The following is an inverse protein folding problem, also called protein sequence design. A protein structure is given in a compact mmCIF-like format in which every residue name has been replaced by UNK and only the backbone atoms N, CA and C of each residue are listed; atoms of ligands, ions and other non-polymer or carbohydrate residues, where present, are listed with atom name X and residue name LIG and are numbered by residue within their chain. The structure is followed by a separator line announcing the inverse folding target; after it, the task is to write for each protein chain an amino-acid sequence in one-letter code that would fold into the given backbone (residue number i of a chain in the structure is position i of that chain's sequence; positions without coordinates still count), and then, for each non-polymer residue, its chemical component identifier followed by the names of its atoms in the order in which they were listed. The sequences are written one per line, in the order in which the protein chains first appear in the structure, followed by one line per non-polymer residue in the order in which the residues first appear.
data_IF_058650323129
#
_entry.id   IF_058650323129
#
_cell.length_a   1.000
_cell.length_b   1.000
_cell.length_c   1.000
_cell.angle_alpha   90.00
_cell.angle_beta   90.00
_cell.angle_gamma   90.00
#
_symmetry.space_group_name_H-M   'P 1'
#
loop_
_entity.id
_entity.type
_entity.pdbx_description
1 polymer ?
#
# COMPACT_ATOMS: atom_id res chain seq x y z
N UNK A 1 -62.85 -26.57 18.15
CA UNK A 1 -62.69 -25.76 18.84
C UNK A 1 -60.96 -25.76 20.04
N UNK A 2 -59.83 -25.18 19.46
CA UNK A 2 -58.95 -25.29 20.09
C UNK A 2 -59.35 -24.82 21.69
N UNK A 3 -58.61 -25.61 22.73
CA UNK A 3 -59.01 -24.69 24.20
C UNK A 3 -58.28 -23.61 24.47
N UNK A 4 -58.44 -22.52 25.26
CA UNK A 4 -57.95 -21.28 25.56
C UNK A 4 -56.55 -21.82 26.28
N UNK A 5 -56.23 -22.67 26.63
CA UNK A 5 -54.84 -23.63 27.39
C UNK A 5 -53.93 -23.95 25.78
N UNK A 6 -54.74 -24.14 24.68
CA UNK A 6 -53.52 -24.68 23.60
C UNK A 6 -53.42 -23.31 22.61
N UNK A 7 -54.36 -21.96 22.64
CA UNK A 7 -53.89 -21.20 22.01
C UNK A 7 -53.12 -20.17 23.26
N UNK A 8 -53.33 -20.14 24.43
CA UNK A 8 -52.08 -19.49 25.46
C UNK A 8 -50.72 -20.48 25.08
N UNK A 9 -50.48 -21.73 25.23
CA UNK A 9 -49.59 -21.99 24.72
C UNK A 9 -48.70 -21.82 23.45
N UNK A 10 -49.68 -21.96 22.41
CA UNK A 10 -49.26 -21.79 21.13
C UNK A 10 -48.67 -20.11 20.72
N UNK A 11 -49.45 -19.06 21.63
CA UNK A 11 -48.74 -17.16 21.58
C UNK A 11 -47.60 -17.82 22.55
N UNK A 12 -47.49 -18.29 23.75
CA UNK A 12 -45.95 -18.09 24.44
C UNK A 12 -44.77 -18.80 23.47
N UNK A 13 -44.95 -19.72 22.67
CA UNK A 13 -43.93 -20.59 21.44
C UNK A 13 -43.77 -19.28 20.43
N UNK A 14 -44.81 -18.76 19.62
CA UNK A 14 -44.64 -17.76 19.19
C UNK A 14 -43.49 -16.83 19.96
N UNK A 15 -44.02 -16.34 21.07
CA UNK A 15 -43.54 -15.44 21.72
C UNK A 15 -41.69 -16.02 22.16
N UNK A 16 -41.34 -16.59 22.59
CA UNK A 16 -40.24 -17.17 22.73
C UNK A 16 -39.21 -17.58 21.51
N UNK A 17 -39.93 -17.87 20.03
CA UNK A 17 -39.63 -18.13 18.96
C UNK A 17 -39.39 -16.33 18.18
N UNK A 18 -39.72 -15.59 18.45
CA UNK A 18 -39.66 -14.05 18.22
C UNK A 18 -38.63 -13.71 19.35
N UNK A 19 -38.29 -14.13 20.44
CA UNK A 19 -37.07 -13.21 21.05
C UNK A 19 -36.07 -14.21 21.00
N UNK A 20 -36.07 -15.41 20.47
CA UNK A 20 -34.87 -16.26 19.46
C UNK A 20 -34.89 -15.23 18.44
N UNK A 21 -35.22 -14.94 17.50
CA UNK A 21 -35.11 -14.68 16.54
C UNK A 21 -34.68 -12.94 17.03
N UNK A 22 -35.11 -12.66 17.61
CA UNK A 22 -34.18 -11.29 18.27
C UNK A 22 -32.82 -11.01 18.26
N UNK A 23 -32.82 -12.04 19.26
CA UNK A 23 -31.09 -12.49 19.97
C UNK A 23 -30.32 -13.06 18.39
N UNK A 24 -30.84 -13.99 17.94
CA UNK A 24 -29.80 -14.15 16.49
C UNK A 24 -29.33 -13.24 15.55
N UNK A 25 -30.64 -12.32 15.47
CA UNK A 25 -30.46 -10.79 14.51
C UNK A 25 -29.30 -10.23 15.19
N UNK A 26 -29.09 -9.73 16.73
CA UNK A 26 -28.24 -8.82 17.59
C UNK A 26 -26.68 -9.91 17.43
N UNK A 27 -26.85 -11.04 17.08
CA UNK A 27 -25.37 -11.67 16.97
C UNK A 27 -25.20 -11.59 16.06
N UNK A 28 -26.24 -11.54 14.77
CA UNK A 28 -25.61 -11.70 13.41
C UNK A 28 -24.87 -10.09 13.25
N UNK A 29 -25.14 -9.32 13.65
CA UNK A 29 -24.97 -7.64 13.54
C UNK A 29 -23.80 -7.58 14.00
N UNK A 30 -23.44 -8.39 15.20
CA UNK A 30 -21.94 -8.51 15.87
C UNK A 30 -21.20 -8.83 15.10
N UNK A 31 -21.68 -10.54 14.74
CA UNK A 31 -20.69 -11.26 13.40
C UNK A 31 -20.08 -9.94 11.95
N UNK A 32 -21.08 -9.50 11.49
CA UNK A 32 -20.97 -9.06 10.60
C UNK A 32 -19.88 -7.47 11.22
N UNK A 33 -19.73 -6.98 12.25
CA UNK A 33 -19.10 -5.43 12.48
C UNK A 33 -17.56 -6.39 12.57
N UNK A 34 -17.57 -7.60 13.21
CA UNK A 34 -16.52 -7.94 13.67
C UNK A 34 -15.74 -8.67 12.44
N UNK A 35 -16.47 -9.16 11.38
CA UNK A 35 -15.85 -9.20 9.99
C UNK A 35 -15.71 -8.23 9.64
N UNK A 36 -16.21 -7.06 8.96
CA UNK A 36 -15.66 -5.78 8.65
C UNK A 36 -14.71 -5.00 9.00
N UNK A 37 -13.87 -5.26 10.01
CA UNK A 37 -13.00 -4.70 10.75
C UNK A 37 -11.82 -5.55 10.34
N UNK A 38 -11.73 -6.44 10.57
CA UNK A 38 -10.92 -7.29 10.58
C UNK A 38 -10.47 -7.46 9.35
N UNK A 39 -11.42 -7.91 8.56
CA UNK A 39 -11.45 -7.99 6.60
C UNK A 39 -10.37 -6.75 6.00
N UNK A 40 -10.97 -5.18 6.39
CA UNK A 40 -10.08 -4.27 5.70
C UNK A 40 -8.72 -4.38 6.27
N UNK A 41 -8.42 -4.85 7.51
CA UNK A 41 -7.26 -4.69 7.87
C UNK A 41 -6.42 -6.50 7.27
N UNK A 42 -6.84 -7.34 7.00
CA UNK A 42 -6.53 -8.59 6.21
C UNK A 42 -6.21 -8.42 4.91
N UNK A 43 -7.20 -7.04 4.68
CA UNK A 43 -6.72 -6.89 2.63
C UNK A 43 -4.86 -5.96 2.71
N UNK A 44 -5.11 -5.19 3.76
CA UNK A 44 -4.04 -4.00 3.90
C UNK A 44 -2.83 -5.05 3.82
N UNK A 45 -2.90 -6.04 4.84
CA UNK A 45 -1.51 -6.86 5.52
C UNK A 45 -1.46 -8.04 3.58
N UNK A 46 -2.50 -8.27 3.29
CA UNK A 46 -2.63 -9.04 2.13
C UNK A 46 -1.56 -8.11 0.65
N UNK A 47 -1.63 -6.88 0.70
CA UNK A 47 -1.69 -5.96 -0.24
C UNK A 47 0.16 -6.18 -0.03
N UNK A 48 0.34 -5.43 1.64
CA UNK A 48 2.07 -5.04 1.63
C UNK A 48 2.92 -6.52 1.80
N UNK A 49 2.24 -8.12 1.70
CA UNK A 49 2.97 -9.29 1.97
C UNK A 49 3.02 -9.02 0.20
N UNK A 50 2.41 -8.88 -0.63
CA UNK A 50 2.28 -8.84 -2.19
C UNK A 50 3.86 -7.86 -2.68
N UNK A 51 3.65 -6.38 -1.72
CA UNK A 51 4.46 -5.02 -2.28
C UNK A 51 6.18 -5.88 -2.13
N UNK A 52 6.00 -6.34 -0.87
CA UNK A 52 7.21 -6.68 0.20
C UNK A 52 8.60 -6.93 -0.95
N UNK A 53 8.30 -8.62 -1.26
CA UNK A 53 8.89 -9.34 -2.20
C UNK A 53 9.38 -8.40 -3.71
N UNK A 54 8.42 -8.13 -4.02
CA UNK A 54 8.80 -7.05 -5.47
C UNK A 54 9.27 -6.16 -4.97
N UNK A 55 9.62 -5.45 -3.66
CA UNK A 55 11.01 -3.98 -3.43
C UNK A 55 11.90 -4.66 -3.07
N UNK A 56 12.59 -5.85 -2.86
CA UNK A 56 13.74 -6.80 -2.33
C UNK A 56 14.77 -6.84 -3.30
N UNK A 57 13.96 -6.49 -4.88
CA UNK A 57 14.57 -6.80 -6.07
C UNK A 57 15.15 -4.55 -6.09
N UNK A 58 14.79 -3.78 -5.03
CA UNK A 58 15.60 -2.07 -5.36
C UNK A 58 16.65 -2.95 -4.68
N UNK A 59 17.84 -1.90 -5.65
CA UNK A 59 19.39 -1.70 -5.11
C UNK A 59 19.02 -1.88 -3.70
N UNK A 60 20.41 -2.47 -3.36
CA UNK A 60 20.87 -2.83 -1.72
C UNK A 60 20.98 -1.92 -0.97
N UNK A 61 21.36 -0.44 -1.41
CA UNK A 61 21.43 0.59 -0.14
C UNK A 61 19.88 1.38 -0.01
N UNK A 62 18.76 0.59 -1.13
CA UNK A 62 17.38 1.51 -1.14
C UNK A 62 16.53 0.19 -0.53
N UNK A 63 16.40 -0.64 -0.85
CA UNK A 63 15.56 -2.34 -0.67
C UNK A 63 15.25 -2.06 1.39
N UNK A 64 14.05 -2.04 1.53
CA UNK A 64 14.13 -2.08 2.98
C UNK A 64 14.00 -3.14 3.73
N UNK A 65 15.05 -3.64 4.47
CA UNK A 65 15.18 -4.51 5.52
C UNK A 65 13.89 -3.93 6.67
N UNK A 66 13.64 -5.34 7.02
CA UNK A 66 12.73 -4.81 8.31
C UNK A 66 13.72 -5.32 9.13
N UNK A 67 13.51 -4.14 10.36
CA UNK A 67 14.76 -5.34 11.79
C UNK A 67 14.05 -5.74 12.65
N UNK A 68 14.53 -6.17 13.40
CA UNK A 68 13.99 -7.55 15.18
C UNK A 68 13.00 -6.72 15.42
N UNK A 69 13.20 -4.97 14.98
CA UNK A 69 12.06 -4.74 16.21
C UNK A 69 10.93 -4.38 15.54
N UNK A 70 10.70 -4.69 14.38
CA UNK A 70 9.42 -4.55 13.07
C UNK A 70 8.89 -6.49 13.47
N UNK A 71 10.05 -6.81 13.37
CA UNK A 71 9.50 -8.56 12.96
C UNK A 71 8.96 -8.79 14.73
N UNK A 72 9.46 -8.03 15.87
CA UNK A 72 8.94 -8.51 17.07
C UNK A 72 7.51 -7.46 17.22
N UNK A 73 7.48 -6.76 16.86
CA UNK A 73 6.06 -5.85 16.54
C UNK A 73 4.89 -6.83 15.64
N UNK A 74 5.02 -7.56 14.68
CA UNK A 74 4.54 -8.37 13.92
C UNK A 74 4.45 -9.60 14.58
N UNK A 75 5.35 -10.05 15.72
CA UNK A 75 5.29 -11.31 16.40
C UNK A 75 3.55 -10.55 16.90
N UNK A 76 3.99 -10.15 17.63
CA UNK A 76 3.10 -9.23 18.93
C UNK A 76 1.83 -9.26 18.65
N UNK A 77 1.31 -8.33 17.08
CA UNK A 77 0.05 -8.31 16.28
C UNK A 77 -0.18 -9.61 16.25
N UNK A 78 0.75 -10.23 15.82
CA UNK A 78 -0.16 -12.20 15.27
C UNK A 78 -0.70 -12.23 16.71
N UNK A 79 -0.31 -12.27 17.51
CA UNK A 79 -0.63 -12.84 19.40
C UNK A 79 -2.01 -12.13 19.74
N UNK A 80 -1.94 -10.61 19.37
CA UNK A 80 -2.98 -10.27 19.73
C UNK A 80 -4.26 -10.37 18.56
N UNK A 81 -4.09 -10.87 17.42
CA UNK A 81 -4.96 -11.36 16.89
C UNK A 81 -5.64 -13.30 17.00
N UNK A 82 -4.31 -14.19 17.96
CA UNK A 82 -4.71 -15.09 18.60
C UNK A 82 -5.78 -15.17 19.33
N UNK A 83 -5.18 -14.31 20.36
CA UNK A 83 -5.81 -13.52 21.63
C UNK A 83 -7.23 -13.40 21.09
N UNK A 84 -7.71 -12.49 20.52
CA UNK A 84 -8.99 -12.02 19.82
C UNK A 84 -9.82 -13.24 19.44
N UNK A 85 -9.10 -14.13 18.84
CA UNK A 85 -9.45 -15.59 18.07
C UNK A 85 -10.35 -15.91 18.88
N UNK A 86 -9.47 -16.35 19.86
CA UNK A 86 -9.73 -17.61 21.31
C UNK A 86 -10.75 -16.87 21.95
N UNK A 87 -11.04 -15.37 22.37
CA UNK A 87 -11.65 -14.81 23.09
C UNK A 87 -13.28 -14.73 22.25
N UNK A 88 -13.39 -14.87 21.03
CA UNK A 88 -14.45 -14.55 20.22
C UNK A 88 -15.39 -16.13 20.03
N UNK A 89 -14.22 -17.04 19.85
CA UNK A 89 -14.55 -18.47 19.70
C UNK A 89 -15.15 -18.60 21.11
N UNK A 90 -14.73 -18.49 22.35
CA UNK A 90 -15.32 -18.90 23.43
C UNK A 90 -16.65 -17.95 23.73
N UNK A 91 -16.73 -16.77 23.11
CA UNK A 91 -18.22 -15.93 23.46
C UNK A 91 -19.06 -16.96 22.69
N UNK A 92 -19.16 -16.85 21.64
CA UNK A 92 -19.67 -17.85 20.21
C UNK A 92 -20.55 -18.93 20.73
N UNK A 93 -19.43 -19.84 21.48
CA UNK A 93 -20.07 -21.05 22.32
C UNK A 93 -20.88 -20.94 23.27
N UNK A 94 -20.87 -19.90 23.86
CA UNK A 94 -21.90 -20.03 25.03
C UNK A 94 -22.78 -18.76 24.67
N UNK A 95 -23.29 -18.45 23.55
CA UNK A 95 -24.30 -17.75 22.74
C UNK A 95 -25.02 -19.38 22.33
N UNK A 96 -24.36 -20.38 21.79
CA UNK A 96 -25.24 -21.64 21.54
C UNK A 96 -25.31 -22.29 22.64
N UNK A 97 -24.53 -22.52 24.01
CA UNK A 97 -24.89 -22.82 25.41
C UNK A 97 -26.32 -22.60 25.90
N UNK A 98 -26.23 -21.01 25.44
CA UNK A 98 -27.46 -20.57 26.18
C UNK A 98 -28.98 -20.67 25.66
N UNK A 99 -29.35 -21.76 24.64
CA UNK A 99 -30.30 -21.67 24.03
C UNK A 99 -30.89 -23.11 24.76
N UNK A 100 -32.38 -22.36 25.14
CA UNK A 100 -32.89 -23.16 26.82
C UNK A 100 -33.57 -25.26 26.25
N UNK A 101 -33.36 -24.93 24.53
CA UNK A 101 -34.62 -26.25 23.86
C UNK A 101 -33.74 -27.56 23.34
N UNK A 102 -32.50 -27.61 23.62
CA UNK A 102 -31.70 -29.27 23.60
C UNK A 102 -30.44 -29.15 24.60
N UNK A 103 -30.98 -29.48 25.72
CA UNK A 103 -30.57 -30.58 26.84
C UNK A 103 -31.16 -31.48 26.36
N UNK A 104 -31.02 -32.63 25.89
CA UNK A 104 -31.43 -34.06 25.76
C UNK A 104 -30.26 -35.21 25.30
N UNK A 105 -29.34 -35.72 25.97
CA UNK A 105 -28.47 -36.91 25.27
C UNK A 105 -27.36 -36.29 25.23
N UNK A 106 -26.49 -36.11 26.39
CA UNK A 106 -24.94 -37.00 25.93
C UNK A 106 -24.44 -37.27 27.64
N UNK A 107 -25.29 -38.00 28.44
CA UNK A 107 -23.97 -38.97 29.76
C UNK A 107 -23.40 -39.84 28.94
N UNK A 108 -21.66 -39.59 28.79
CA UNK A 108 -21.25 -40.97 29.41
C UNK A 108 -19.82 -40.54 28.56
N UNK A 109 -19.26 -40.11 29.82
CA UNK A 109 -17.41 -40.78 30.29
C UNK A 109 -17.23 -40.17 31.41
N UNK A 110 -17.49 -41.53 32.33
CA UNK A 110 -16.67 -40.78 33.68
C UNK A 110 -14.88 -41.06 33.48
N UNK A 111 -14.28 -40.25 33.85
CA UNK A 111 -13.13 -40.70 34.95
C UNK A 111 -12.67 -39.42 35.99
N UNK A 112 -12.59 -40.03 37.52
CA UNK A 112 -12.34 -39.06 38.05
C UNK A 112 -11.51 -39.83 39.72
N UNK A 113 -11.04 -39.52 40.26
CA UNK A 113 -10.52 -38.03 40.57
C UNK A 113 -8.84 -38.08 41.73
N UNK A 114 -7.68 -37.31 41.57
CA UNK A 114 -7.53 -36.70 42.66
C UNK A 114 -7.20 -35.31 43.14
N UNK A 115 -7.64 -34.25 44.10
CA UNK A 115 -7.69 -33.32 44.99
C UNK A 115 -6.13 -32.62 44.70
N UNK A 116 -5.80 -31.42 44.77
CA UNK A 116 -5.16 -30.82 45.72
C UNK A 116 -5.74 -29.12 45.61
N UNK A 117 -6.66 -28.57 46.76
CA UNK A 117 -6.82 -27.53 47.23
C UNK A 117 -5.65 -26.38 46.84
N UNK A 118 -6.35 -25.20 46.68
CA UNK A 118 -6.37 -23.99 47.15
C UNK A 118 -5.65 -22.69 45.92
N UNK A 119 -6.74 -22.22 45.18
CA UNK A 119 -6.58 -20.82 45.09
C UNK A 119 -7.48 -20.90 44.83
N UNK A 120 -8.01 -19.26 45.51
CA UNK A 120 -8.88 -18.37 45.37
C UNK A 120 -9.80 -18.31 43.59
N UNK A 121 -11.38 -18.37 43.75
CA UNK A 121 -11.80 -17.60 42.17
C UNK A 121 -11.62 -16.54 42.08
N UNK A 122 -10.63 -16.42 41.09
CA UNK A 122 -11.01 -14.91 40.58
C UNK A 122 -11.77 -14.99 39.86
N UNK A 123 -13.27 -14.67 40.37
CA UNK A 123 -14.22 -14.21 39.27
C UNK A 123 -13.59 -13.42 38.01
N UNK A 124 -13.24 -13.80 37.61
CA UNK A 124 -12.65 -13.39 35.99
C UNK A 124 -13.81 -13.24 35.59
N UNK A 125 -14.65 -11.74 35.18
CA UNK A 125 -15.90 -11.49 34.65
C UNK A 125 -15.59 -12.23 33.34
N UNK A 126 -16.52 -13.18 32.73
CA UNK A 126 -16.66 -13.46 31.42
C UNK A 126 -16.85 -12.25 30.32
N UNK A 127 -15.78 -11.61 29.44
CA UNK A 127 -15.92 -11.14 28.69
C UNK A 127 -17.31 -10.95 27.84
N UNK A 128 -18.22 -10.08 28.06
CA UNK A 128 -19.62 -9.75 26.76
C UNK A 128 -18.79 -9.37 25.94
N UNK A 129 -19.88 -9.54 24.97
CA UNK A 129 -19.74 -9.39 23.43
C UNK A 129 -19.62 -7.71 23.50
N UNK A 130 -20.02 -6.75 24.26
CA UNK A 130 -19.66 -5.48 24.87
C UNK A 130 -17.77 -5.65 25.02
N UNK A 131 -17.57 -6.57 25.76
CA UNK A 131 -16.49 -6.40 26.09
C UNK A 131 -15.36 -6.51 25.02
N UNK A 132 -16.22 -7.71 24.13
CA UNK A 132 -14.73 -7.64 22.66
C UNK A 132 -14.90 -6.91 21.87
N UNK A 133 -16.14 -6.27 21.72
CA UNK A 133 -16.44 -5.48 20.40
C UNK A 133 -16.29 -4.06 20.77
N UNK A 134 -16.85 -3.47 21.70
CA UNK A 134 -16.43 -2.21 22.77
C UNK A 134 -15.52 -1.68 23.64
N UNK A 135 -14.95 -2.59 24.37
CA UNK A 135 -14.11 -2.80 25.75
C UNK A 135 -12.72 -3.16 25.35
N UNK A 136 -12.37 -2.34 24.16
CA UNK A 136 -11.03 -2.19 23.53
C UNK A 136 -10.55 -3.18 22.98
N UNK A 137 -10.77 -4.94 22.85
CA UNK A 137 -9.76 -5.61 22.63
C UNK A 137 -9.26 -5.84 21.60
N UNK A 138 -11.30 -6.13 20.70
CA UNK A 138 -11.11 -5.63 19.12
C UNK A 138 -10.44 -4.37 18.64
N UNK A 139 -10.84 -3.16 19.32
CA UNK A 139 -10.40 -2.01 18.25
C UNK A 139 -8.99 -2.04 19.01
N UNK A 140 -8.20 -1.91 19.59
CA UNK A 140 -6.93 -1.99 20.04
C UNK A 140 -5.95 -3.06 19.12
N UNK A 141 -6.77 -4.30 19.03
CA UNK A 141 -6.21 -5.01 18.16
C UNK A 141 -6.22 -4.65 16.53
N UNK A 142 -7.34 -3.87 16.31
CA UNK A 142 -7.21 -3.25 14.26
C UNK A 142 -6.64 -1.96 14.99
N UNK A 143 -6.22 -1.41 15.50
CA UNK A 143 -5.99 0.08 15.63
C UNK A 143 -4.07 -0.28 15.95
N UNK A 144 -3.72 -1.20 16.53
CA UNK A 144 -1.91 -1.67 16.47
C UNK A 144 -2.28 -2.20 15.29
N UNK A 145 -2.82 -3.62 14.86
CA UNK A 145 -2.57 -3.62 13.42
C UNK A 145 -2.12 -2.41 12.23
N UNK A 146 -3.57 -1.74 12.39
CA UNK A 146 -3.24 -0.79 11.75
C UNK A 146 -2.05 0.85 11.54
N UNK A 147 -1.80 0.74 12.86
CA UNK A 147 -0.48 1.46 13.19
C UNK A 147 0.67 1.03 12.57
N UNK A 148 0.85 -0.81 12.82
CA UNK A 148 1.78 -0.91 12.22
C UNK A 148 2.18 -1.00 11.06
N UNK A 149 0.61 -1.48 10.39
CA UNK A 149 0.59 -1.50 8.42
C UNK A 149 0.94 0.00 8.29
N UNK A 150 0.80 0.97 8.72
CA UNK A 150 0.79 2.36 8.26
C UNK A 150 2.20 2.57 8.27
N UNK A 151 3.33 2.43 9.36
CA UNK A 151 4.91 1.91 9.73
C UNK A 151 5.45 1.28 8.52
N UNK A 152 5.00 0.76 8.36
CA UNK A 152 5.95 -0.49 7.06
C UNK A 152 5.40 -0.15 5.52
N UNK A 153 3.82 0.25 5.69
CA UNK A 153 3.95 0.36 4.26
C UNK A 153 4.11 1.70 4.15
N UNK A 154 4.64 2.79 5.19
CA UNK A 154 5.23 4.21 4.89
C UNK A 154 7.04 4.01 4.46
N UNK A 155 7.69 2.94 5.21
CA UNK A 155 8.98 2.37 5.09
C UNK A 155 9.13 2.12 3.63
N UNK A 156 8.42 1.22 2.98
CA UNK A 156 8.07 0.48 1.50
C UNK A 156 7.85 1.86 0.70
N UNK A 157 7.01 2.90 0.77
CA UNK A 157 6.48 4.20 0.09
C UNK A 157 7.89 5.06 0.15
N UNK A 158 8.77 5.22 1.35
CA UNK A 158 10.29 6.54 1.52
C UNK A 158 10.73 5.75 -0.14
N UNK A 159 11.01 4.27 0.35
CA UNK A 159 12.32 4.04 -0.53
C UNK A 159 11.81 3.96 -2.24
N UNK A 160 10.43 3.33 -1.97
CA UNK A 160 10.18 3.51 -3.29
C UNK A 160 10.28 4.75 -4.15
N UNK A 161 9.83 5.86 -3.88
CA UNK A 161 10.12 7.75 -3.68
C UNK A 161 11.35 7.48 -4.00
N UNK A 162 12.60 7.44 -3.13
CA UNK A 162 13.72 7.57 -3.48
C UNK A 162 14.25 6.86 -4.77
N UNK A 163 13.96 5.28 -4.71
CA UNK A 163 14.39 4.93 -5.76
C UNK A 163 13.89 5.63 -7.44
N UNK A 164 12.81 5.89 -7.67
CA UNK A 164 11.66 6.64 -8.18
C UNK A 164 12.98 8.00 -8.95
N UNK A 165 12.94 8.65 -7.74
CA UNK A 165 13.90 10.25 -7.55
C UNK A 165 15.31 9.87 -8.57
N UNK A 166 15.59 9.15 -8.04
CA UNK A 166 17.35 8.34 -8.80
C UNK A 166 17.23 8.05 -10.50
N UNK A 167 16.02 6.93 -10.43
CA UNK A 167 15.80 6.88 -11.90
C UNK A 167 15.11 8.01 -12.79
N UNK A 168 14.19 8.90 -11.89
CA UNK A 168 14.41 10.12 -13.02
C UNK A 168 15.24 10.92 -13.25
N UNK A 169 16.42 11.29 -12.29
CA UNK A 169 17.41 12.15 -12.48
C UNK A 169 18.52 11.65 -13.44
N UNK A 170 18.53 10.03 -13.46
CA UNK A 170 19.14 9.25 -14.53
C UNK A 170 18.19 9.26 -16.12
N UNK A 171 17.08 9.72 -16.14
CA UNK A 171 16.77 9.10 -17.38
C UNK A 171 16.06 11.13 -17.61
N UNK A 172 16.09 11.33 -16.71
CA UNK A 172 15.66 12.73 -17.03
C UNK A 172 16.44 13.48 -18.38
N UNK A 173 15.29 14.12 -19.63
CA UNK A 173 15.38 14.90 -20.67
C UNK A 173 14.65 16.21 -20.85
N UNK A 174 15.40 17.35 -20.54
CA UNK A 174 14.21 18.36 -20.61
C UNK A 174 13.20 18.58 -21.81
N UNK A 175 12.37 18.61 -21.61
CA UNK A 175 11.03 18.65 -22.95
C UNK A 175 11.62 19.56 -23.97
N UNK A 176 12.79 20.43 -23.95
CA UNK A 176 13.21 22.04 -24.71
C UNK A 176 14.13 21.17 -25.47
N UNK A 177 15.16 20.10 -24.82
CA UNK A 177 16.26 19.42 -25.85
C UNK A 177 15.90 18.42 -26.23
N UNK A 178 14.48 17.67 -26.31
CA UNK A 178 13.52 16.53 -26.96
C UNK A 178 13.23 17.27 -28.30
N UNK A 179 12.37 18.53 -27.76
CA UNK A 179 11.53 19.17 -29.35
C UNK A 179 12.65 19.99 -29.92
N UNK A 180 13.98 20.85 -29.12
CA UNK A 180 15.05 20.53 -30.26
C UNK A 180 15.12 19.20 -31.69
N UNK A 181 15.58 17.90 -30.86
CA UNK A 181 15.96 16.89 -31.26
C UNK A 181 15.11 16.47 -32.52
N UNK A 182 13.41 16.91 -32.00
CA UNK A 182 12.69 16.70 -33.01
C UNK A 182 12.71 17.79 -34.24
N UNK A 183 12.93 18.88 -33.90
CA UNK A 183 13.11 19.73 -34.95
C UNK A 183 14.45 19.25 -35.88
N UNK A 184 15.65 18.89 -35.63
CA UNK A 184 16.72 18.71 -36.34
C UNK A 184 16.56 17.73 -37.53
N UNK A 185 15.61 17.02 -37.50
CA UNK A 185 14.75 16.04 -38.57
C UNK A 185 15.72 14.70 -38.59
N UNK A 186 17.21 14.76 -38.20
CA UNK A 186 17.97 13.84 -38.25
C UNK A 186 17.50 12.82 -36.99
N UNK A 187 16.77 13.41 -36.09
CA UNK A 187 17.07 12.54 -34.57
C UNK A 187 15.13 12.57 -34.11
N UNK A 188 14.28 12.84 -35.18
CA UNK A 188 12.99 13.13 -34.83
C UNK A 188 12.64 11.42 -34.38
N UNK A 189 12.77 10.31 -35.07
CA UNK A 189 12.23 9.27 -34.80
C UNK A 189 12.64 8.73 -33.18
N UNK A 190 14.18 8.91 -32.79
CA UNK A 190 14.70 8.72 -31.48
C UNK A 190 14.12 9.40 -30.27
N UNK A 191 13.98 11.28 -30.81
CA UNK A 191 12.62 11.61 -29.78
C UNK A 191 11.82 11.20 -29.39
N UNK A 192 10.87 10.84 -30.97
CA UNK A 192 9.39 10.18 -30.43
C UNK A 192 9.27 8.68 -29.68
N UNK A 193 10.18 8.03 -30.09
CA UNK A 193 10.57 6.76 -29.03
C UNK A 193 10.84 7.11 -27.70
N UNK A 194 11.43 8.35 -27.29
CA UNK A 194 11.97 8.71 -26.02
C UNK A 194 10.67 8.56 -25.08
N UNK A 195 9.94 10.21 -25.90
CA UNK A 195 8.80 10.69 -25.31
C UNK A 195 7.69 9.42 -24.99
N UNK A 196 7.40 8.42 -25.96
CA UNK A 196 6.51 7.46 -25.91
C UNK A 196 6.99 6.29 -24.47
N UNK A 197 8.29 6.58 -24.47
CA UNK A 197 8.74 5.17 -23.41
C UNK A 197 8.84 6.11 -21.93
N UNK A 198 9.15 7.65 -22.52
CA UNK A 198 8.95 8.77 -21.17
C UNK A 198 7.07 8.39 -20.60
N UNK A 199 6.26 8.56 -21.73
CA UNK A 199 5.09 8.07 -21.06
C UNK A 199 4.73 6.99 -20.37
N UNK A 200 5.53 5.59 -20.71
CA UNK A 200 5.05 4.01 -20.14
C UNK A 200 5.67 4.69 -19.07
N UNK A 201 6.92 5.03 -18.88
CA UNK A 201 7.79 5.04 -17.75
C UNK A 201 6.37 5.70 -16.73
N UNK A 202 6.37 6.41 -16.85
CA UNK A 202 5.52 7.37 -16.22
C UNK A 202 4.09 6.62 -15.27
N UNK A 203 3.54 6.06 -16.52
CA UNK A 203 2.78 4.89 -16.46
C UNK A 203 2.40 3.83 -15.55
N UNK A 204 3.89 3.19 -15.28
CA UNK A 204 3.98 2.21 -14.62
C UNK A 204 4.63 2.83 -13.04
N UNK A 205 5.05 3.95 -13.08
CA UNK A 205 5.76 4.13 -11.62
C UNK A 205 4.22 5.43 -10.83
N UNK A 206 3.38 5.29 -11.51
CA UNK A 206 2.43 5.93 -10.91
C UNK A 206 1.75 4.83 -9.13
N UNK A 207 2.16 3.80 -9.63
CA UNK A 207 1.89 3.03 -8.49
C UNK A 207 3.05 2.04 -7.93
N UNK A 208 3.29 1.70 -6.62
CA UNK A 208 4.05 1.27 -5.94
C UNK A 208 3.86 -0.51 -6.72
N UNK A 209 5.01 -1.15 -7.12
CA UNK A 209 4.86 -2.38 -7.78
C UNK A 209 4.38 -3.13 -6.72
N UNK A 210 3.33 -4.42 -6.87
CA UNK A 210 2.92 -5.70 -6.71
C UNK A 210 3.77 -6.63 -7.05
N UNK A 211 4.08 -6.88 -8.13
CA UNK A 211 5.33 -7.83 -8.81
C UNK A 211 6.50 -7.31 -9.25
N UNK A 212 7.68 -8.45 -8.74
CA UNK A 212 8.80 -8.04 -9.17
C UNK A 212 9.12 -8.08 -10.54
N UNK A 213 8.18 -8.62 -11.42
CA UNK A 213 8.16 -8.23 -13.21
C UNK A 213 8.17 -7.10 -13.63
N UNK A 214 7.09 -6.09 -12.50
CA UNK A 214 6.78 -4.69 -12.76
C UNK A 214 8.59 -3.71 -12.28
N UNK A 215 8.95 -4.12 -11.75
CA UNK A 215 10.33 -3.47 -10.96
C UNK A 215 11.42 -3.95 -12.45
N UNK A 216 11.36 -5.13 -12.94
CA UNK A 216 12.41 -5.43 -13.96
C UNK A 216 11.63 -4.36 -15.44
N UNK A 217 11.00 -4.59 -15.60
CA UNK A 217 10.04 -3.66 -16.68
C UNK A 217 10.48 -2.37 -16.30
N UNK A 218 10.56 -1.53 -15.16
CA UNK A 218 11.06 -0.14 -14.97
C UNK A 218 12.01 0.12 -15.66
N UNK A 219 13.02 -1.06 -14.61
CA UNK A 219 14.19 -0.78 -14.87
C UNK A 219 15.00 -0.88 -16.45
N UNK A 220 14.52 -2.10 -17.42
CA UNK A 220 14.46 -2.36 -18.58
C UNK A 220 14.27 -1.06 -19.51
N UNK A 221 12.81 -0.09 -19.47
CA UNK A 221 12.21 0.79 -19.48
C UNK A 221 13.66 2.38 -19.10
N UNK A 222 13.67 1.86 -18.03
CA UNK A 222 15.26 3.18 -17.80
C UNK A 222 16.52 3.23 -18.62
N UNK A 223 16.70 1.75 -18.83
CA UNK A 223 18.05 1.67 -19.18
C UNK A 223 17.54 2.10 -20.81
N UNK A 224 16.53 1.22 -21.24
CA UNK A 224 16.35 2.06 -23.28
C UNK A 224 16.60 3.26 -23.03
N UNK A 225 15.71 4.11 -21.99
CA UNK A 225 15.65 5.49 -21.90
C UNK A 225 17.18 6.38 -21.86
N UNK A 226 18.27 5.40 -20.88
CA UNK A 226 19.40 5.74 -21.25
C UNK A 226 20.01 5.70 -21.76
N UNK A 227 19.84 4.29 -22.81
CA UNK A 227 20.69 4.04 -24.47
C UNK A 227 19.82 5.29 -25.38
N UNK A 228 18.27 5.64 -25.37
CA UNK A 228 17.74 6.58 -26.16
C UNK A 228 18.88 7.65 -26.05
N UNK A 229 19.18 8.18 -24.64
CA UNK A 229 19.50 9.77 -24.21
C UNK A 229 20.91 9.42 -25.24
N UNK A 230 21.82 8.27 -24.57
CA UNK A 230 23.05 7.83 -25.25
C UNK A 230 23.55 8.25 -27.18
N UNK A 231 22.42 7.62 -27.60
CA UNK A 231 21.92 7.52 -29.00
C UNK A 231 21.72 9.20 -29.38
N UNK A 232 21.25 9.61 -28.43
CA UNK A 232 20.89 11.28 -29.00
C UNK A 232 21.78 12.09 -28.41
N UNK A 233 22.73 12.72 -29.37
CA UNK A 233 23.68 13.38 -29.11
C UNK A 233 23.65 14.66 -27.77
N UNK A 234 23.91 13.81 -26.98
CA UNK A 234 23.98 14.94 -25.42
C UNK A 234 25.78 15.41 -25.24
N UNK A 235 26.69 14.96 -26.00
CA UNK A 235 28.23 15.49 -25.96
C UNK A 235 27.79 17.14 -26.37
N UNK A 236 27.48 17.68 -25.77
CA UNK A 236 27.31 19.02 -25.87
C UNK A 236 28.56 19.74 -25.42
N UNK A 237 29.75 20.48 -26.30
CA UNK A 237 30.65 21.39 -25.39
C UNK A 237 29.74 21.70 -24.16
N UNK A 238 31.14 21.47 -23.01
CA UNK A 238 30.35 22.17 -21.84
C UNK A 238 30.19 23.63 -21.91
N UNK A 239 30.68 24.31 -22.85
CA UNK A 239 29.92 25.61 -23.11
C UNK A 239 28.71 25.81 -23.59
N UNK A 240 28.61 25.05 -24.44
CA UNK A 240 27.23 24.86 -25.25
C UNK A 240 26.02 24.31 -24.14
N UNK A 241 26.38 23.34 -23.46
CA UNK A 241 25.27 23.16 -22.11
C UNK A 241 25.22 24.10 -21.01
N UNK A 242 25.92 24.86 -20.84
CA UNK A 242 26.18 26.30 -20.18
C UNK A 242 25.02 27.29 -21.07
N UNK A 243 25.54 27.58 -22.13
CA UNK A 243 24.93 28.77 -23.34
C UNK A 243 23.04 27.75 -22.96
N UNK A 244 22.74 26.99 -23.50
CA UNK A 244 21.26 26.08 -23.34
C UNK A 244 20.32 26.26 -22.07
N UNK A 245 21.27 26.06 -20.86
CA UNK A 245 20.99 25.82 -19.39
C UNK A 245 20.51 27.62 -19.13
N UNK A 246 21.39 28.46 -19.80
CA UNK A 246 21.09 29.70 -19.61
C UNK A 246 20.09 30.32 -20.61
N UNK A 247 20.00 29.83 -21.86
CA UNK A 247 18.37 30.59 -22.64
C UNK A 247 16.98 29.53 -21.88
N UNK A 248 17.44 28.11 -20.91
CA UNK A 248 16.19 27.48 -20.87
C UNK A 248 15.81 27.35 -19.26
N UNK A 249 17.08 28.36 -18.45
CA UNK A 249 16.18 29.03 -17.67
C UNK A 249 15.28 29.96 -17.26
N UNK A 250 14.33 30.40 -16.02
CA UNK A 250 13.42 31.31 -15.94
C UNK A 250 14.09 32.43 -16.31
N UNK A 251 12.38 32.65 -17.22
CA UNK A 251 12.50 34.12 -17.98
C UNK A 251 13.79 35.53 -17.62
N UNK A 252 13.62 35.83 -16.42
CA UNK A 252 14.35 36.82 -15.71
C UNK A 252 15.72 36.42 -15.47
N UNK A 253 15.99 35.26 -16.54
CA UNK A 253 17.80 35.08 -16.95
C UNK A 253 17.85 34.81 -18.27
N UNK A 254 17.05 36.09 -19.08
CA UNK A 254 17.39 35.91 -20.69
C UNK A 254 19.20 36.22 -20.77
N UNK A 255 19.71 35.35 -21.64
CA UNK A 255 21.19 35.01 -21.67
C UNK A 255 21.44 36.66 -22.22
N UNK A 256 22.52 37.58 -22.13
CA UNK A 256 22.87 38.99 -22.50
C UNK A 256 23.83 38.24 -23.84
N UNK A 257 24.08 38.42 -24.44
CA UNK A 257 25.19 38.34 -25.95
C UNK A 257 26.50 38.06 -25.67
N UNK A 258 26.49 38.55 -24.16
CA UNK A 258 28.01 37.47 -23.52
C UNK A 258 28.17 36.23 -23.29
N UNK A 259 26.91 35.59 -23.68
CA UNK A 259 26.45 34.14 -23.02
C UNK A 259 27.09 33.37 -24.43
N UNK A 260 26.84 33.97 -25.45
CA UNK A 260 27.00 32.81 -26.60
C UNK A 260 28.55 33.54 -27.07
N UNK A 261 29.23 32.38 -26.75
CA UNK A 261 30.73 32.79 -26.80
C UNK A 261 31.21 31.93 -28.28
N UNK A 262 32.35 32.18 -28.85
CA UNK A 262 32.71 31.60 -29.86
C UNK A 262 32.32 30.68 -30.53
N UNK A 263 32.87 29.33 -29.55
CA UNK A 263 32.69 28.30 -29.81
C UNK A 263 31.32 27.68 -29.64
N UNK A 264 30.32 28.29 -29.09
CA UNK A 264 28.78 28.24 -29.17
C UNK A 264 28.45 28.53 -30.50
N UNK A 265 29.04 29.88 -30.91
CA UNK A 265 28.90 30.36 -32.50
C UNK A 265 28.89 29.27 -33.56
N UNK A 266 30.33 28.65 -32.86
CA UNK A 266 30.88 27.84 -34.43
C UNK A 266 30.25 26.54 -34.13
N UNK A 267 30.08 26.09 -33.04
CA UNK A 267 29.12 25.03 -32.72
C UNK A 267 27.67 25.15 -33.80
N UNK A 268 26.74 26.11 -33.00
CA UNK A 268 25.36 26.07 -33.46
C UNK A 268 25.74 26.53 -35.08
N UNK A 269 26.61 26.90 -35.83
CA UNK A 269 26.81 27.36 -37.39
C UNK A 269 27.55 25.69 -37.94
N UNK A 270 27.73 24.68 -37.39
CA UNK A 270 28.23 23.51 -37.88
C UNK A 270 27.17 22.70 -37.89
N UNK A 271 26.39 22.66 -36.67
CA UNK A 271 25.17 22.27 -36.66
C UNK A 271 23.72 22.74 -37.21
N UNK A 272 24.11 23.40 -37.97
CA UNK A 272 22.92 24.41 -39.13
C UNK A 272 21.63 24.92 -38.67
N UNK A 273 21.88 25.30 -36.88
CA UNK A 273 21.06 25.97 -35.51
C UNK A 273 21.20 27.51 -35.99
N UNK A 274 22.24 28.28 -36.23
CA UNK A 274 21.71 29.46 -36.15
C UNK A 274 20.85 30.71 -36.42
N UNK A 275 20.03 30.10 -37.44
CA UNK A 275 18.37 30.91 -38.22
C UNK A 275 17.32 30.44 -36.95
N UNK A 276 17.79 29.34 -36.17
CA UNK A 276 16.40 29.55 -35.35
C UNK A 276 16.30 30.28 -34.05
N UNK A 277 17.79 31.04 -34.39
CA UNK A 277 17.68 32.28 -32.41
C UNK A 277 17.27 33.32 -33.08
N UNK A 278 16.49 33.99 -32.36
CA UNK A 278 16.07 35.92 -32.80
C UNK A 278 16.54 36.39 -31.86
N UNK A 279 17.64 37.61 -31.67
CA UNK A 279 17.96 38.34 -30.98
C UNK A 279 17.17 39.42 -30.88
N UNK A 280 16.79 39.64 -29.23
CA UNK A 280 15.60 40.28 -28.85
C UNK A 280 16.51 41.64 -28.10
N UNK A 281 16.53 42.26 -28.49
CA UNK A 281 17.41 43.60 -27.29
C UNK A 281 16.20 43.66 -26.17
N UNK A 282 16.91 43.93 -24.92
CA UNK A 282 15.91 44.75 -23.94
C UNK A 282 15.45 45.77 -23.87
#
# INVERSE_FOLDING_TARGET
MTTLRQQLAEMQKELDLSVQAGKASQIIDKCNLVYSKTNTIADKFALLKQQYPAQQQLPQGIAVTWNDEHQSELIAAANSVKSLKLQWGRWLKNQSVNNPGEEENLADQKESPQNSLDETPVVSEEPTAYDIIQNDSLTHCVSQLGTLHKALSKELKDAWDVWLEELHQQVHVDDKTLNFQKNANKFDDIASDYERRRQDFENLTQCQPVSGEKIDQIKALAEKLNSLRGMMKTDWPDVVQVFFNSINGPQSLRPTLSALTPEVLEWLRDEEMLDEFVITRK
#
